data_IF_812342657548
#
_entry.id   IF_812342657548
#
_cell.length_a   1.000
_cell.length_b   1.000
_cell.length_c   1.000
_cell.angle_alpha   90.00
_cell.angle_beta   90.00
_cell.angle_gamma   90.00
#
_symmetry.space_group_name_H-M   'P 1'
#
loop_
_entity.id
_entity.type
_entity.pdbx_description
1 polymer ?
#
# COMPACT_ATOMS: atom_id res chain seq x y z
N UNK A 1 -8.06 -21.37 27.33
CA UNK A 1 -7.34 -22.26 26.11
C UNK A 1 -7.19 -21.60 25.13
N UNK A 2 -6.36 -20.87 24.90
CA UNK A 2 -6.21 -20.33 23.38
C UNK A 2 -5.68 -21.74 22.09
N UNK A 3 -6.68 -21.35 21.07
CA UNK A 3 -6.90 -22.43 19.98
C UNK A 3 -5.45 -21.95 19.11
N UNK A 4 -4.40 -22.42 18.46
CA UNK A 4 -3.74 -22.01 17.96
C UNK A 4 -4.14 -22.51 16.17
N UNK A 5 -4.59 -21.82 15.81
CA UNK A 5 -4.93 -22.25 14.24
C UNK A 5 -3.99 -22.14 13.16
N UNK A 6 -3.54 -22.98 12.57
CA UNK A 6 -2.19 -22.77 11.77
C UNK A 6 -2.66 -22.49 10.53
N UNK A 7 -1.97 -21.53 10.17
CA UNK A 7 -2.21 -20.68 8.98
C UNK A 7 -1.44 -22.02 8.04
N UNK A 8 -2.12 -21.85 6.18
CA UNK A 8 -1.87 -22.57 5.65
C UNK A 8 -0.51 -22.19 5.14
N UNK A 9 0.05 -23.04 4.26
CA UNK A 9 1.49 -22.14 3.51
C UNK A 9 1.33 -21.15 2.92
N UNK A 10 0.67 -20.24 2.88
CA UNK A 10 0.71 -18.68 2.42
C UNK A 10 2.26 -18.23 2.91
N UNK A 11 2.61 -18.90 1.23
CA UNK A 11 4.46 -18.37 1.45
C UNK A 11 4.54 -16.89 1.17
N UNK A 12 3.92 -15.95 1.39
CA UNK A 12 3.87 -14.72 1.63
C UNK A 12 4.83 -13.46 2.50
N UNK A 13 5.71 -13.37 2.08
CA UNK A 13 6.90 -12.32 3.30
C UNK A 13 5.65 -11.76 4.35
N UNK A 14 6.49 -11.07 5.32
CA UNK A 14 6.17 -10.99 6.44
C UNK A 14 5.88 -8.99 5.80
N UNK A 15 4.48 -8.93 6.66
CA UNK A 15 3.76 -7.05 6.37
C UNK A 15 5.39 -6.57 6.80
N UNK A 16 5.70 -5.36 6.18
CA UNK A 16 6.59 -4.76 6.61
C UNK A 16 6.23 -3.08 6.28
N UNK A 17 4.95 -2.71 5.69
CA UNK A 17 4.37 -1.39 6.15
C UNK A 17 2.85 -1.37 5.95
N UNK A 18 2.42 -0.06 6.62
CA UNK A 18 1.01 0.14 7.33
C UNK A 18 1.01 1.71 6.55
N UNK A 19 0.23 1.47 5.76
CA UNK A 19 -0.34 2.40 5.09
C UNK A 19 -1.39 3.40 5.32
N UNK A 20 -1.71 4.50 6.10
CA UNK A 20 -2.67 5.66 6.07
C UNK A 20 -3.11 6.15 5.61
N UNK A 21 -3.82 6.62 4.87
CA UNK A 21 -5.42 7.48 3.84
C UNK A 21 -5.43 8.59 4.92
N UNK A 22 -4.68 10.03 4.70
CA UNK A 22 -5.03 11.43 5.01
C UNK A 22 -5.54 12.36 4.78
N UNK A 23 -5.76 13.63 4.78
CA UNK A 23 -5.99 14.80 4.17
C UNK A 23 -5.11 15.43 3.98
N UNK A 24 -4.53 15.78 4.71
CA UNK A 24 -3.13 16.63 4.59
C UNK A 24 -1.91 16.03 4.90
N UNK A 25 -0.62 16.05 4.63
CA UNK A 25 0.12 14.68 4.65
C UNK A 25 1.11 15.43 5.77
N UNK A 26 1.12 17.59 5.81
CA UNK A 26 1.78 18.33 6.67
C UNK A 26 1.55 18.16 8.03
N UNK A 27 -0.06 18.50 7.98
CA UNK A 27 -0.74 18.27 9.23
C UNK A 27 -0.46 16.50 9.62
N UNK A 28 -0.60 15.49 9.16
CA UNK A 28 -0.32 14.43 9.71
C UNK A 28 1.04 14.02 9.95
N UNK A 29 2.20 14.67 9.03
CA UNK A 29 3.73 14.25 9.42
C UNK A 29 4.15 15.29 10.92
N UNK A 30 3.48 16.32 10.81
CA UNK A 30 3.63 17.35 12.25
C UNK A 30 2.84 16.63 13.51
N UNK A 31 2.02 16.22 13.51
CA UNK A 31 1.28 15.52 14.28
C UNK A 31 1.89 14.28 14.71
N UNK A 32 2.31 12.93 14.14
CA UNK A 32 2.96 12.18 14.51
C UNK A 32 4.68 11.91 14.82
N UNK A 33 5.08 13.25 14.53
CA UNK A 33 6.39 13.43 14.78
C UNK A 33 6.95 13.94 15.81
N UNK A 34 5.67 14.78 16.38
CA UNK A 34 5.45 15.54 17.70
C UNK A 34 5.30 15.00 18.55
N UNK A 35 4.07 14.51 18.47
CA UNK A 35 3.24 13.78 19.82
C UNK A 35 3.99 12.14 19.89
N UNK A 36 4.39 11.55 19.02
CA UNK A 36 4.52 10.08 19.35
C UNK A 36 6.15 9.84 18.84
N UNK A 37 6.94 11.04 18.23
CA UNK A 37 8.50 10.67 17.78
C UNK A 37 8.45 9.66 16.26
N UNK A 38 7.56 10.05 15.95
CA UNK A 38 7.83 9.20 14.02
C UNK A 38 8.24 10.00 13.64
N UNK A 39 8.75 9.05 12.74
CA UNK A 39 10.58 9.79 11.89
C UNK A 39 11.66 9.92 11.68
N UNK A 40 12.67 9.81 11.44
CA UNK A 40 12.22 11.24 10.02
C UNK A 40 11.39 10.69 9.05
N UNK A 41 10.34 11.62 8.53
CA UNK A 41 9.69 11.37 7.48
C UNK A 41 10.38 11.42 6.02
N UNK A 42 10.30 10.87 5.10
CA UNK A 42 10.84 11.48 4.00
C UNK A 42 9.23 12.03 3.01
N UNK A 43 9.18 12.90 2.28
CA UNK A 43 7.96 13.38 1.45
C UNK A 43 8.27 12.99 0.38
N UNK A 44 7.47 12.74 -0.54
CA UNK A 44 7.65 12.59 -1.90
C UNK A 44 6.60 12.43 -2.87
N UNK A 45 6.30 13.10 -3.71
CA UNK A 45 5.12 13.10 -4.94
C UNK A 45 5.37 12.15 -6.05
N UNK A 46 4.19 11.28 -6.46
CA UNK A 46 4.44 10.47 -7.19
C UNK A 46 3.34 10.39 -8.42
N UNK A 47 3.67 10.53 -9.73
CA UNK A 47 2.97 10.49 -10.59
C UNK A 47 2.54 9.48 -11.16
N UNK A 48 1.53 8.83 -11.09
CA UNK A 48 0.87 7.66 -11.94
C UNK A 48 0.22 7.53 -13.25
N UNK A 49 0.64 6.97 -13.98
CA UNK A 49 0.29 6.77 -15.51
C UNK A 49 -0.43 5.37 -15.66
N UNK A 50 -1.62 5.41 -16.16
CA UNK A 50 -2.38 4.30 -16.66
C UNK A 50 -2.11 3.26 -15.54
N UNK A 51 -1.96 3.87 -14.31
CA UNK A 51 -2.80 3.10 -13.42
C UNK A 51 -4.25 1.87 -13.94
N UNK A 52 -4.49 0.87 -13.42
CA UNK A 52 -5.53 -0.15 -13.75
C UNK A 52 -5.85 0.38 -12.20
N UNK A 53 -7.57 0.33 -12.22
CA UNK A 53 -8.37 1.09 -10.99
C UNK A 53 -9.51 0.28 -11.31
N UNK A 54 -9.95 -1.45 -10.93
CA UNK A 54 -11.05 -2.03 -11.00
C UNK A 54 -11.30 -2.09 -12.80
N UNK A 55 -9.71 -2.18 -13.48
CA UNK A 55 -10.30 -2.86 -15.11
C UNK A 55 -10.28 -1.50 -15.56
N UNK A 56 -10.41 -0.22 -15.35
CA UNK A 56 -10.42 1.24 -15.92
C UNK A 56 -8.97 1.35 -15.77
N UNK A 57 -8.39 2.17 -17.36
CA UNK A 57 -7.09 2.87 -16.79
C UNK A 57 -6.95 4.44 -16.12
N UNK A 58 -6.34 4.68 -15.45
CA UNK A 58 -6.62 6.10 -14.65
C UNK A 58 -5.21 7.04 -14.42
N UNK A 59 -5.08 8.15 -14.53
CA UNK A 59 -3.84 9.01 -14.18
C UNK A 59 -4.54 9.30 -13.12
N UNK A 60 -3.23 9.53 -12.06
CA UNK A 60 -3.26 10.37 -10.45
C UNK A 60 -2.34 10.88 -10.02
N UNK A 61 -2.23 11.25 -9.07
CA UNK A 61 -0.98 12.52 -8.32
C UNK A 61 -1.38 11.90 -6.75
N UNK A 62 -0.42 11.42 -6.09
CA UNK A 62 -0.15 10.88 -4.82
C UNK A 62 1.12 11.99 -4.35
N UNK A 63 0.91 12.11 -2.93
CA UNK A 63 1.96 12.93 -2.26
C UNK A 63 1.83 11.82 -1.26
N UNK A 64 3.42 11.55 -0.74
CA UNK A 64 3.71 10.18 0.59
C UNK A 64 4.14 10.52 1.54
N UNK A 65 4.40 10.24 2.42
CA UNK A 65 5.05 10.68 3.74
C UNK A 65 5.54 9.16 4.50
N UNK A 66 7.02 8.64 4.07
CA UNK A 66 7.45 7.49 4.96
C UNK A 66 8.53 7.45 6.09
N UNK A 67 7.85 6.86 6.92
CA UNK A 67 9.33 6.85 8.26
C UNK A 67 9.09 5.49 8.12
N UNK A 68 10.80 4.75 8.44
CA UNK A 68 10.74 3.66 9.49
C UNK A 68 11.21 3.21 10.14
N UNK A 69 10.08 2.54 11.22
CA UNK A 69 10.08 2.40 12.59
C UNK A 69 10.73 0.79 12.40
N UNK A 70 11.72 0.05 13.66
CA UNK A 70 11.81 -1.59 13.59
C UNK A 70 10.65 -2.63 13.33
N UNK A 71 11.54 -3.02 12.05
CA UNK A 71 10.29 -3.82 11.67
C UNK A 71 9.54 -3.56 10.74
N UNK A 72 8.72 -2.29 10.42
CA UNK A 72 8.02 -1.83 9.81
C UNK A 72 8.06 -0.51 9.18
N UNK A 73 7.48 0.30 8.14
CA UNK A 73 7.26 1.64 7.40
C UNK A 73 5.88 1.93 7.98
N UNK A 74 6.08 2.85 8.08
CA UNK A 74 4.46 3.90 8.42
C UNK A 74 4.63 4.58 7.09
N UNK A 75 3.84 4.38 6.21
CA UNK A 75 3.24 5.40 5.39
C UNK A 75 2.10 6.13 5.30
N UNK A 76 2.03 7.51 4.91
CA UNK A 76 0.48 8.69 4.95
C UNK A 76 0.83 8.73 3.43
N UNK A 77 -0.32 8.75 2.45
CA UNK A 77 -1.14 9.09 1.70
C UNK A 77 -1.63 10.07 1.61
N UNK A 78 -1.32 10.78 0.84
CA UNK A 78 -2.89 12.46 0.06
C UNK A 78 -2.63 12.18 -0.78
N UNK A 79 -3.96 12.02 -1.66
CA UNK A 79 -4.36 11.83 -3.11
C UNK A 79 -4.56 13.68 -3.18
N UNK A 80 -3.77 14.04 -4.92
CA UNK A 80 -3.90 14.74 -5.15
C UNK A 80 -4.73 15.58 -6.71
N UNK A 81 -4.34 14.06 -7.53
CA UNK A 81 -5.03 14.54 -8.35
C UNK A 81 -5.76 13.34 -8.73
N UNK A 82 -7.38 13.42 -9.38
CA UNK A 82 -7.01 12.16 -10.18
C UNK A 82 -8.42 11.39 -8.75
N UNK A 83 -9.06 10.53 -9.82
CA UNK A 83 -10.20 9.51 -8.82
C UNK A 83 -9.79 7.84 -8.51
N UNK A 84 -9.12 8.01 -7.11
CA UNK A 84 -8.02 6.83 -6.76
C UNK A 84 -8.79 5.79 -5.39
N UNK A 85 -8.43 4.92 -5.22
CA UNK A 85 -8.88 4.08 -4.24
C UNK A 85 -8.42 4.80 -2.79
N UNK A 86 -7.75 5.39 -2.72
CA UNK A 86 -7.49 6.86 -1.49
C UNK A 86 -8.56 7.87 -1.52
N UNK A 87 -9.03 8.29 -2.95
CA UNK A 87 -10.30 9.31 -2.69
C UNK A 87 -11.43 8.66 -2.13
N UNK A 88 -11.54 7.35 -2.61
CA UNK A 88 -13.27 6.85 -2.12
C UNK A 88 -13.16 6.41 -1.32
N UNK A 89 -11.72 5.95 -0.65
CA UNK A 89 -11.45 5.30 1.07
C UNK A 89 -11.87 6.61 1.89
N UNK A 90 -11.77 8.13 1.14
CA UNK A 90 -11.72 9.20 2.16
C UNK A 90 -13.41 9.62 1.96
N UNK A 91 -13.64 9.14 1.01
CA UNK A 91 -15.48 9.36 0.88
C UNK A 91 -16.32 8.76 2.29
N UNK A 92 -16.05 7.20 2.00
CA UNK A 92 -16.74 6.28 2.68
C UNK A 92 -16.56 5.90 4.22
N UNK A 93 -14.57 6.08 4.50
CA UNK A 93 -14.59 5.85 6.20
C UNK A 93 -13.91 7.10 6.36
N UNK A 94 -13.35 8.15 5.63
CA UNK A 94 -12.72 9.20 6.39
C UNK A 94 -11.00 8.68 6.28
N UNK A 95 -10.55 9.45 7.21
CA UNK A 95 -8.79 9.27 7.10
C UNK A 95 -8.46 7.88 8.01
N UNK A 96 -7.41 6.72 7.63
CA UNK A 96 -7.94 5.86 8.53
C UNK A 96 -6.46 4.83 8.07
N UNK A 97 -6.31 3.90 8.27
CA UNK A 97 -5.71 2.70 7.81
C UNK A 97 -6.11 2.06 6.84
N UNK A 98 -6.03 1.98 5.19
CA UNK A 98 -6.07 1.80 4.36
C UNK A 98 -5.77 0.27 3.86
N UNK A 99 -4.24 -0.11 4.01
CA UNK A 99 -3.45 -1.21 3.45
C UNK A 99 -2.37 -1.62 4.29
N UNK A 100 -2.11 -3.07 4.14
CA UNK A 100 -1.16 -3.31 5.23
C UNK A 100 -0.27 -3.66 3.99
N UNK A 101 1.23 -3.69 3.44
CA UNK A 101 2.20 -4.02 2.92
C UNK A 101 3.42 -5.33 2.83
N UNK A 102 3.32 -5.70 1.38
CA UNK A 102 3.91 -7.13 1.74
C UNK A 102 4.91 -6.80 0.57
N UNK A 103 6.61 -6.84 0.40
CA UNK A 103 7.23 -6.93 -0.37
C UNK A 103 7.40 -8.16 -1.09
N UNK A 104 7.39 -8.11 -1.89
CA UNK A 104 7.94 -9.57 -3.10
C UNK A 104 8.81 -9.38 -3.91
N UNK A 105 9.19 -10.42 -4.68
CA UNK A 105 10.31 -10.73 -5.60
C UNK A 105 9.49 -10.26 -6.83
N UNK A 106 8.49 -10.69 -7.44
CA UNK A 106 7.86 -10.70 -8.27
C UNK A 106 6.36 -10.53 -7.97
N UNK A 107 5.84 -9.30 -8.23
CA UNK A 107 3.72 -9.29 -7.98
C UNK A 107 3.48 -9.83 -9.05
N UNK A 108 3.18 -9.90 -10.39
CA UNK A 108 2.85 -10.98 -11.84
C UNK A 108 2.93 -11.81 -11.15
N UNK A 109 3.85 -12.62 -10.83
CA UNK A 109 3.98 -14.19 -10.16
C UNK A 109 3.32 -14.21 -9.12
N UNK A 110 3.14 -13.61 -7.89
CA UNK A 110 2.50 -13.48 -6.88
C UNK A 110 0.84 -13.61 -7.24
N UNK A 111 0.20 -12.79 -7.43
CA UNK A 111 -0.87 -12.53 -8.39
C UNK A 111 -1.46 -13.89 -9.33
N UNK A 112 -0.32 -14.52 -9.96
CA UNK A 112 -0.89 -15.50 -10.60
C UNK A 112 -1.40 -16.83 -9.48
N UNK A 113 -0.35 -16.92 -8.27
CA UNK A 113 -0.21 -17.63 -7.21
C UNK A 113 -1.34 -17.50 -6.24
N UNK A 114 -1.74 -16.42 -6.50
CA UNK A 114 -3.27 -15.78 -5.09
C UNK A 114 -4.52 -16.10 -6.39
N UNK A 115 -4.53 -16.08 -7.95
CA UNK A 115 -5.71 -15.91 -8.46
C UNK A 115 -6.24 -17.56 -8.11
N UNK A 116 -5.84 -18.63 -8.06
CA UNK A 116 -6.24 -19.86 -7.44
C UNK A 116 -7.24 -19.78 -6.33
N UNK A 117 -7.21 -18.53 -5.47
CA UNK A 117 -8.06 -18.66 -4.44
C UNK A 117 -8.82 -17.74 -4.62
N UNK A 118 -9.69 -16.83 -5.33
CA UNK A 118 -10.13 -15.76 -6.16
C UNK A 118 -9.94 -14.31 -5.48
N UNK A 119 -7.91 -14.00 -5.19
CA UNK A 119 -7.70 -13.10 -5.11
C UNK A 119 -7.10 -12.63 -6.29
N UNK A 120 -7.53 -11.08 -6.61
CA UNK A 120 -7.07 -10.43 -7.92
C UNK A 120 -7.03 -9.12 -7.36
N UNK A 121 -5.99 -8.23 -8.34
CA UNK A 121 -6.17 -6.88 -7.86
C UNK A 121 -7.53 -6.02 -8.32
N UNK A 122 -7.17 -5.13 -7.12
CA UNK A 122 -8.72 -3.77 -7.33
C UNK A 122 -7.79 -2.50 -7.99
N UNK A 123 -6.87 -1.77 -7.44
CA UNK A 123 -5.87 -1.11 -8.32
C UNK A 123 -4.33 -1.65 -8.34
N UNK A 124 -3.48 -1.44 -9.17
CA UNK A 124 -2.50 -2.13 -9.57
C UNK A 124 -1.90 -0.80 -11.08
N UNK A 125 -0.33 -1.09 -10.58
CA UNK A 125 0.58 -0.26 -11.50
C UNK A 125 1.88 -0.93 -11.98
N UNK A 126 2.50 -1.21 -13.02
CA UNK A 126 3.72 -1.86 -13.51
C UNK A 126 4.64 -0.76 -14.16
N UNK A 127 5.83 -0.30 -13.49
CA UNK A 127 6.74 -0.19 -14.95
C UNK A 127 7.96 -0.82 -15.05
N UNK A 128 8.16 -2.21 -15.65
CA UNK A 128 9.08 -2.86 -15.72
C UNK A 128 10.21 -2.76 -16.08
N UNK A 129 10.40 -0.90 -16.81
CA UNK A 129 11.61 -0.83 -17.09
C UNK A 129 12.56 0.03 -16.09
N UNK A 130 11.72 -0.25 -14.82
CA UNK A 130 12.67 0.59 -13.73
C UNK A 130 12.44 -0.66 -12.40
N UNK A 131 11.57 -2.08 -12.69
CA UNK A 131 11.27 -2.77 -11.90
C UNK A 131 10.32 -2.54 -10.71
N UNK A 132 9.44 -1.74 -11.15
CA UNK A 132 8.42 -1.58 -9.82
C UNK A 132 7.39 -1.66 -10.24
N UNK A 133 6.57 -2.22 -9.26
CA UNK A 133 5.30 -2.82 -9.29
C UNK A 133 4.60 -3.03 -7.92
N UNK A 134 2.98 -2.72 -8.06
CA UNK A 134 2.52 -2.66 -6.82
C UNK A 134 0.92 -3.22 -6.98
N UNK A 135 0.35 -3.94 -6.23
CA UNK A 135 -1.20 -4.33 -6.83
C UNK A 135 -1.92 -3.95 -5.27
N UNK A 136 -3.35 -3.69 -5.05
CA UNK A 136 -3.89 -4.04 -4.27
C UNK A 136 -4.85 -4.73 -4.21
N UNK A 137 -5.11 -5.43 -3.51
CA UNK A 137 -5.88 -6.95 -3.69
C UNK A 137 -6.96 -6.75 -2.73
N UNK A 138 -8.47 -7.36 -3.45
CA UNK A 138 -9.82 -7.47 -3.21
C UNK A 138 -9.57 -8.11 -1.66
N UNK A 139 -9.26 -7.88 -0.75
CA UNK A 139 -8.79 -8.60 0.59
C UNK A 139 -9.20 -7.97 1.86
N UNK A 140 -10.19 -6.84 1.30
CA UNK A 140 -11.22 -5.44 2.48
C UNK A 140 -12.23 -6.51 3.16
N UNK A 141 -12.95 -7.37 2.29
CA UNK A 141 -13.87 -7.73 2.72
C UNK A 141 -13.82 -8.56 4.46
N UNK A 142 -12.43 -8.66 4.82
CA UNK A 142 -12.50 -9.40 5.90
C UNK A 142 -11.82 -8.10 6.74
N UNK A 143 -12.46 -7.76 7.54
CA UNK A 143 -11.24 -6.90 9.01
C UNK A 143 -11.75 -5.17 7.83
N UNK A 144 -12.23 -5.14 6.68
CA UNK A 144 -11.89 -3.91 5.83
C UNK A 144 -10.26 -3.10 5.89
N UNK A 145 -9.67 -4.23 5.70
CA UNK A 145 -8.43 -3.79 5.33
C UNK A 145 -7.24 -4.22 4.11
N UNK A 146 -7.47 -3.75 2.99
CA UNK A 146 -6.52 -4.19 1.82
C UNK A 146 -4.83 -4.38 2.42
N UNK A 147 -5.04 -5.89 1.88
CA UNK A 147 -3.43 -5.97 1.38
C UNK A 147 -2.60 -5.61 -0.18
N UNK A 148 -1.55 -4.93 -0.04
CA UNK A 148 -0.52 -4.22 -0.98
C UNK A 148 0.11 -5.53 -1.00
N UNK A 149 0.96 -6.04 -2.12
CA UNK A 149 2.22 -6.67 -2.62
C UNK A 149 2.80 -5.36 -3.70
N UNK A 150 4.18 -5.27 -3.10
CA UNK A 150 4.70 -4.55 -3.68
C UNK A 150 6.40 -4.92 -4.12
N UNK A 151 7.33 -5.04 -5.79
CA UNK A 151 8.11 -4.98 -5.97
C UNK A 151 8.57 -3.66 -5.82
N UNK A 152 9.75 -3.58 -5.54
CA UNK A 152 10.89 -2.42 -5.78
C UNK A 152 12.15 -2.91 -6.13
N UNK A 153 13.11 -1.94 -7.03
CA UNK A 153 14.16 -2.91 -7.54
C UNK A 153 15.19 -2.58 -6.77
N UNK A 154 16.35 -3.17 -6.43
CA UNK A 154 16.97 -3.80 -5.32
C UNK A 154 18.12 -2.50 -5.09
N UNK A 155 18.23 -1.21 -6.03
CA UNK A 155 18.82 -0.27 -5.88
C UNK A 155 18.51 0.37 -4.68
N UNK A 156 16.85 0.31 -4.10
CA UNK A 156 16.79 1.43 -3.19
C UNK A 156 16.88 0.84 -1.69
N UNK A 157 17.81 -0.04 -1.59
CA UNK A 157 18.09 -0.41 -0.50
C UNK A 157 19.82 0.19 0.50
N UNK A 158 19.94 1.77 -0.12
CA UNK A 158 21.25 2.47 0.40
C UNK A 158 20.00 3.51 0.92
#
# INVERSE_FOLDING_TARGET
MSEQIKANNSELPPVTQVGVVVRDIAKAVDYYSTTFGWGPFKISEFEMKGADYNGRKIDCKIKMARARQPGIEIELIQSLEGDTPYTDFLKEKGEGLHHLGIRVEDVGATLAKLSGQGIRPVFSLSYPEIGLAFAYLNSDSVGGVMIEIMQMRRKDNI
#
